data_IF_134932210724
#
_entry.id   IF_134932210724
#
_cell.length_a   1.000
_cell.length_b   1.000
_cell.length_c   1.000
_cell.angle_alpha   90.00
_cell.angle_beta   90.00
_cell.angle_gamma   90.00
#
_symmetry.space_group_name_H-M   'P 1'
#
loop_
_entity.id
_entity.type
_entity.pdbx_description
1 polymer ?
#
# COMPACT_ATOMS: atom_id res chain seq x y z
N UNK A 1 -60.26 -4.21 57.58
CA UNK A 1 -59.49 -4.62 57.68
C UNK A 1 -58.67 -5.26 56.27
N UNK A 2 -58.13 -4.35 55.64
CA UNK A 2 -57.67 -4.19 54.40
C UNK A 2 -56.19 -4.71 54.22
N UNK A 3 -56.11 -5.65 53.40
CA UNK A 3 -54.80 -6.07 52.97
C UNK A 3 -54.65 -5.62 51.30
N UNK A 4 -53.64 -4.76 51.97
CA UNK A 4 -52.86 -3.84 50.30
C UNK A 4 -51.83 -5.00 49.75
N UNK A 5 -52.51 -5.91 49.06
CA UNK A 5 -51.21 -6.71 48.08
C UNK A 5 -50.16 -5.68 47.48
N UNK A 6 -48.92 -5.52 47.72
CA UNK A 6 -47.72 -4.78 46.89
C UNK A 6 -47.39 -5.91 45.72
N UNK A 7 -47.97 -5.71 44.38
CA UNK A 7 -47.48 -5.73 43.12
C UNK A 7 -46.34 -5.16 42.75
N UNK A 8 -44.69 -6.08 43.35
CA UNK A 8 -43.93 -5.31 42.76
C UNK A 8 -43.53 -5.72 41.03
N UNK A 9 -43.54 -4.73 40.24
CA UNK A 9 -43.49 -4.79 39.09
C UNK A 9 -41.64 -4.93 39.15
N UNK A 10 -41.28 -6.25 38.19
CA UNK A 10 -40.16 -6.10 37.71
C UNK A 10 -40.21 -5.79 36.58
N UNK A 11 -39.31 -4.71 36.45
CA UNK A 11 -39.14 -3.98 35.20
C UNK A 11 -37.25 -4.78 34.65
N UNK A 12 -37.80 -5.59 33.62
CA UNK A 12 -37.02 -6.49 32.94
C UNK A 12 -36.42 -5.36 31.96
N UNK A 13 -35.16 -4.34 32.16
CA UNK A 13 -34.63 -4.04 31.56
C UNK A 13 -33.59 -4.47 30.54
N UNK A 14 -34.11 -4.44 29.45
CA UNK A 14 -33.62 -5.55 27.92
C UNK A 14 -32.46 -4.31 27.55
N UNK A 15 -31.32 -4.29 27.90
CA UNK A 15 -29.72 -4.03 27.54
C UNK A 15 -29.63 -4.94 26.42
N UNK A 16 -30.19 -3.67 24.99
CA UNK A 16 -29.74 -4.90 23.80
C UNK A 16 -28.54 -3.70 23.63
N UNK A 17 -27.46 -4.33 23.59
CA UNK A 17 -25.89 -4.28 23.58
C UNK A 17 -26.02 -4.46 21.76
N UNK A 18 -26.07 -2.97 21.08
CA UNK A 18 -25.62 -3.32 20.02
C UNK A 18 -24.43 -2.94 19.53
N UNK A 19 -24.09 -3.91 19.10
CA UNK A 19 -22.17 -4.04 18.55
C UNK A 19 -22.29 -3.43 17.27
N UNK A 20 -21.55 -2.21 17.41
CA UNK A 20 -21.10 -1.98 16.42
C UNK A 20 -20.36 -2.26 15.75
N UNK A 21 -20.23 -2.65 14.30
CA UNK A 21 -19.41 -3.73 13.63
C UNK A 21 -18.31 -2.14 12.92
N UNK A 22 -17.54 -2.08 13.64
CA UNK A 22 -16.85 -0.75 13.25
C UNK A 22 -16.20 -1.61 11.58
N UNK A 23 -17.07 -0.99 10.73
CA UNK A 23 -16.19 -1.72 9.13
C UNK A 23 -15.00 -0.65 9.08
N UNK A 24 -13.68 -1.13 9.75
CA UNK A 24 -12.69 -0.14 9.11
C UNK A 24 -12.82 -0.01 7.46
N UNK A 25 -13.06 0.79 7.03
CA UNK A 25 -12.85 1.30 5.79
C UNK A 25 -11.39 1.82 6.10
N UNK A 26 -10.93 0.44 4.58
CA UNK A 26 -9.16 0.85 4.42
C UNK A 26 -9.09 2.14 3.95
N UNK A 27 -8.01 3.00 4.75
CA UNK A 27 -7.67 3.93 4.54
C UNK A 27 -6.58 4.81 3.10
N UNK A 28 -7.31 5.38 2.20
CA UNK A 28 -6.39 6.03 0.89
C UNK A 28 -5.18 6.24 1.77
N UNK A 29 -4.24 5.40 1.16
CA UNK A 29 -2.98 5.97 1.62
C UNK A 29 -2.30 7.15 0.36
N UNK A 30 -3.29 7.36 -0.32
CA UNK A 30 -2.56 8.82 -1.62
C UNK A 30 -2.90 9.69 -0.94
N UNK A 31 -3.74 9.89 -0.13
CA UNK A 31 -4.24 11.30 0.86
C UNK A 31 -3.27 11.84 1.81
N UNK A 32 -2.06 10.53 2.00
CA UNK A 32 -1.21 10.45 2.97
C UNK A 32 -0.05 12.08 2.02
N UNK A 33 0.23 12.92 2.80
CA UNK A 33 1.65 13.82 2.68
C UNK A 33 3.13 13.31 2.17
N UNK A 34 2.86 11.80 2.86
CA UNK A 34 4.22 11.13 3.13
C UNK A 34 4.94 10.47 2.15
N UNK A 35 4.32 10.99 0.49
CA UNK A 35 5.20 10.37 -0.62
C UNK A 35 6.51 10.48 -0.54
N UNK A 36 7.53 10.33 -0.81
CA UNK A 36 8.91 10.60 -1.19
C UNK A 36 9.31 9.76 -2.59
N UNK A 37 9.48 10.42 -3.05
CA UNK A 37 10.60 10.19 -4.36
C UNK A 37 11.80 9.35 -4.37
N UNK A 38 12.34 8.75 -5.05
CA UNK A 38 13.75 8.11 -5.10
C UNK A 38 13.83 7.12 -6.39
N UNK A 39 15.16 7.77 -6.51
CA UNK A 39 15.71 7.13 -8.08
C UNK A 39 17.05 5.85 -7.62
N UNK A 40 17.87 5.79 -8.50
CA UNK A 40 18.85 4.73 -8.41
C UNK A 40 20.09 5.77 -8.57
N UNK A 41 19.98 7.02 -8.39
CA UNK A 41 20.83 8.19 -8.35
C UNK A 41 21.62 8.27 -6.84
N UNK A 42 21.28 7.82 -6.10
CA UNK A 42 21.11 7.13 -4.35
C UNK A 42 22.37 6.19 -4.55
N UNK A 43 22.56 5.68 -5.15
CA UNK A 43 23.24 4.31 -5.61
C UNK A 43 24.38 4.66 -6.74
N UNK A 44 24.32 5.37 -7.29
CA UNK A 44 25.51 5.91 -9.00
C UNK A 44 24.77 5.91 -10.29
N UNK A 45 23.10 5.04 -9.76
CA UNK A 45 22.63 4.85 -11.24
C UNK A 45 21.91 6.44 -12.39
N UNK A 46 22.08 6.26 -12.91
CA UNK A 46 21.21 7.55 -13.87
C UNK A 46 19.90 7.38 -14.51
N UNK A 47 18.77 6.62 -13.99
CA UNK A 47 17.46 6.96 -13.95
C UNK A 47 17.27 8.20 -13.81
N UNK A 48 16.60 8.72 -14.53
CA UNK A 48 16.14 10.17 -14.34
C UNK A 48 14.15 10.40 -13.99
N UNK A 49 13.49 11.23 -13.46
CA UNK A 49 12.62 11.19 -13.07
C UNK A 49 11.76 11.61 -12.00
N UNK A 50 10.27 11.60 -11.82
CA UNK A 50 10.02 12.48 -10.74
C UNK A 50 8.46 11.76 -10.06
N UNK A 51 7.87 12.20 -8.93
CA UNK A 51 7.03 11.95 -8.60
C UNK A 51 5.84 13.12 -8.08
N UNK A 52 4.73 13.33 -8.37
CA UNK A 52 3.86 14.41 -8.17
C UNK A 52 2.12 13.85 -7.81
N UNK A 53 1.61 15.06 -7.13
CA UNK A 53 0.16 14.79 -7.32
C UNK A 53 -0.29 15.17 -8.38
N UNK A 54 -1.14 14.71 -9.05
CA UNK A 54 -2.24 15.38 -9.92
C UNK A 54 -3.43 15.32 -9.68
N UNK A 55 -4.26 15.93 -10.41
CA UNK A 55 -5.82 15.87 -10.60
C UNK A 55 -6.57 15.18 -11.57
N UNK A 56 -6.86 14.25 -11.52
CA UNK A 56 -8.09 13.81 -12.51
C UNK A 56 -9.26 13.86 -12.37
N UNK A 57 -10.20 13.65 -13.54
CA UNK A 57 -11.49 13.83 -13.18
C UNK A 57 -12.17 12.67 -12.03
N UNK A 58 -11.27 11.93 -11.88
CA UNK A 58 -11.83 10.62 -10.80
C UNK A 58 -11.61 11.48 -9.32
N UNK A 59 -10.44 12.24 -9.12
CA UNK A 59 -9.70 12.70 -7.49
C UNK A 59 -7.97 13.04 -8.24
N UNK A 60 -7.74 13.37 -6.55
CA UNK A 60 -6.40 13.16 -7.00
C UNK A 60 -5.62 11.80 -6.90
N UNK A 61 -4.66 11.86 -7.79
CA UNK A 61 -3.65 10.64 -8.09
C UNK A 61 -2.00 10.87 -7.67
N UNK A 62 -1.92 9.91 -7.52
CA UNK A 62 0.06 10.16 -7.32
C UNK A 62 0.83 9.76 -8.38
N UNK A 63 1.10 10.20 -9.53
CA UNK A 63 1.78 9.85 -10.73
C UNK A 63 3.25 9.90 -10.36
N UNK A 64 4.12 8.59 -10.76
CA UNK A 64 5.62 8.74 -10.99
C UNK A 64 5.76 8.26 -12.89
N UNK A 65 6.48 9.27 -12.68
CA UNK A 65 7.21 9.36 -14.48
C UNK A 65 8.73 9.36 -14.36
N UNK A 66 9.27 9.20 -15.61
CA UNK A 66 10.41 9.45 -15.77
C UNK A 66 11.28 8.26 -16.69
N UNK A 67 12.69 8.48 -17.09
CA UNK A 67 13.41 7.39 -17.80
C UNK A 67 14.14 6.42 -16.56
N UNK A 68 13.90 5.09 -16.65
CA UNK A 68 14.49 4.19 -16.24
C UNK A 68 15.86 3.72 -16.93
N UNK A 69 17.25 3.39 -16.76
CA UNK A 69 17.92 3.17 -16.47
C UNK A 69 18.66 2.17 -16.20
N UNK A 70 19.04 1.04 -16.63
CA UNK A 70 19.94 0.23 -16.12
C UNK A 70 21.54 0.05 -16.43
N UNK A 71 21.79 1.85 -16.50
CA UNK A 71 23.70 1.95 -16.51
C UNK A 71 23.87 2.01 -15.07
N UNK A 72 25.41 1.67 -15.04
CA UNK A 72 25.64 2.00 -13.87
C UNK A 72 25.30 0.92 -12.38
N UNK A 73 24.79 0.06 -13.32
CA UNK A 73 23.77 -1.15 -12.02
C UNK A 73 22.47 -0.15 -11.25
N UNK A 74 22.10 0.44 -12.06
CA UNK A 74 21.32 1.32 -11.81
C UNK A 74 19.36 0.48 -12.13
N UNK A 75 18.56 0.87 -12.55
CA UNK A 75 17.32 0.35 -12.89
C UNK A 75 16.27 0.69 -12.24
N UNK A 76 15.97 1.49 -11.49
CA UNK A 76 14.71 1.83 -10.74
C UNK A 76 14.54 3.43 -10.66
N UNK A 77 12.91 3.85 -10.67
CA UNK A 77 12.65 4.84 -10.22
C UNK A 77 11.18 4.64 -8.97
N UNK A 78 11.05 5.28 -8.00
CA UNK A 78 10.21 4.90 -7.18
C UNK A 78 9.08 6.26 -6.19
N UNK A 79 8.15 5.71 -5.53
CA UNK A 79 7.67 6.81 -4.86
C UNK A 79 7.08 5.77 -3.11
N UNK A 80 7.65 6.55 -2.57
CA UNK A 80 7.60 5.35 -1.42
C UNK A 80 6.89 6.09 -0.25
N UNK A 81 6.16 5.41 0.68
CA UNK A 81 5.19 5.87 2.01
C UNK A 81 5.66 5.28 3.13
N UNK A 82 5.87 5.51 3.82
CA UNK A 82 6.14 5.20 5.36
C UNK A 82 4.82 4.77 5.99
N UNK A 83 4.76 3.97 6.73
CA UNK A 83 3.82 3.11 7.17
C UNK A 83 4.00 3.24 9.08
N UNK A 84 2.84 2.94 9.89
CA UNK A 84 3.12 2.73 11.06
C UNK A 84 2.81 1.45 11.70
N UNK A 85 3.69 1.26 12.52
CA UNK A 85 3.79 -0.52 12.06
C UNK A 85 2.46 -1.16 13.26
N UNK A 86 2.19 -2.06 12.18
CA UNK A 86 0.64 -2.39 12.71
C UNK A 86 -0.31 -2.28 11.91
N UNK A 87 0.12 -1.04 11.29
CA UNK A 87 -1.18 -0.62 10.26
C UNK A 87 -1.59 -2.07 9.04
N UNK A 88 -0.89 -2.88 9.17
CA UNK A 88 -1.28 -3.70 7.94
C UNK A 88 -1.97 -4.84 8.95
N UNK A 89 -1.98 -5.51 10.19
CA UNK A 89 -1.73 -6.32 10.75
C UNK A 89 -2.99 -7.30 10.13
N UNK A 90 -4.42 -6.91 10.40
CA UNK A 90 -5.53 -7.16 9.96
C UNK A 90 -6.01 -7.51 8.71
N UNK A 91 -5.16 -6.96 7.69
CA UNK A 91 -5.12 -7.08 6.04
C UNK A 91 -4.77 -8.33 5.50
N UNK A 92 -4.89 -8.91 4.32
CA UNK A 92 -4.60 -9.76 3.39
C UNK A 92 -3.62 -8.98 2.68
N UNK A 93 -3.75 -8.11 2.15
CA UNK A 93 -2.96 -7.28 0.55
C UNK A 93 -2.93 -6.04 0.56
N UNK A 94 -2.34 -5.69 -0.48
CA UNK A 94 -2.73 -3.95 -0.88
C UNK A 94 -3.98 -4.28 -2.07
N UNK A 95 -4.83 -3.40 -2.38
CA UNK A 95 -5.65 -2.73 -3.30
C UNK A 95 -4.97 -1.78 -4.06
N UNK A 96 -5.02 -1.40 -5.45
CA UNK A 96 -4.50 -0.33 -6.09
C UNK A 96 -5.74 -0.21 -7.38
N UNK A 97 -6.17 1.76 -7.47
CA UNK A 97 -7.18 1.65 -8.67
C UNK A 97 -5.86 1.64 -9.21
N UNK A 98 -4.92 1.85 -10.34
CA UNK A 98 -4.22 2.29 -10.92
C UNK A 98 -4.40 2.49 -12.82
N UNK A 99 -3.37 3.21 -13.25
CA UNK A 99 -3.46 3.15 -14.55
C UNK A 99 -1.91 3.98 -15.07
N UNK A 100 -1.24 3.02 -16.09
CA UNK A 100 -0.12 3.48 -16.18
C UNK A 100 -0.59 3.43 -18.09
N UNK A 101 0.84 3.11 -18.78
CA UNK A 101 1.25 3.20 -19.99
C UNK A 101 1.86 1.86 -20.54
N UNK A 102 0.66 0.61 -20.02
CA UNK A 102 0.90 -0.43 -20.42
C UNK A 102 2.24 -1.64 -20.09
N UNK A 103 3.04 -0.81 -19.32
CA UNK A 103 4.30 -1.68 -18.77
C UNK A 103 4.06 -2.17 -17.77
N UNK A 104 5.07 -3.05 -16.80
CA UNK A 104 5.05 -3.90 -16.13
C UNK A 104 5.94 -3.27 -15.07
N UNK A 105 5.14 -2.65 -13.66
CA UNK A 105 5.51 -1.67 -12.56
C UNK A 105 5.47 -3.16 -11.10
N UNK A 106 6.23 -2.34 -10.09
CA UNK A 106 6.05 -3.28 -9.04
C UNK A 106 5.53 -2.07 -8.22
N UNK A 107 5.02 -2.98 -6.65
CA UNK A 107 5.15 -2.72 -5.23
C UNK A 107 6.49 -3.14 -4.33
N UNK A 108 6.86 -2.74 -4.00
CA UNK A 108 8.18 -3.04 -2.77
C UNK A 108 7.12 -2.11 -1.48
N UNK A 109 7.42 -3.65 -0.71
CA UNK A 109 7.12 -3.31 0.62
C UNK A 109 8.43 -4.10 1.60
N UNK A 110 9.13 -2.73 2.35
CA UNK A 110 10.22 -2.98 2.84
C UNK A 110 9.82 -2.85 4.76
N UNK A 111 10.34 -4.51 5.59
CA UNK A 111 9.57 -4.42 6.75
C UNK A 111 10.82 -4.35 8.12
N UNK A 112 10.22 -5.12 8.94
CA UNK A 112 11.46 -4.83 10.10
C UNK A 112 12.77 -5.69 9.69
N UNK A 113 12.46 -6.79 8.53
CA UNK A 113 13.98 -7.98 8.00
C UNK A 113 14.78 -7.44 7.29
N UNK A 114 13.69 -6.04 6.92
CA UNK A 114 14.82 -5.46 5.50
C UNK A 114 15.83 -4.61 5.74
N UNK A 115 16.65 -4.87 6.18
CA UNK A 115 18.08 -4.11 6.90
C UNK A 115 19.06 -3.58 5.80
N UNK A 116 18.76 -4.13 4.92
CA UNK A 116 19.91 -3.37 3.78
C UNK A 116 19.23 -2.75 2.61
N UNK A 117 19.33 -1.87 1.99
CA UNK A 117 18.69 -1.24 0.75
C UNK A 117 17.86 -2.10 -0.39
N UNK A 118 18.70 -3.03 -1.02
CA UNK A 118 18.38 -3.98 -1.45
C UNK A 118 17.50 -5.13 -0.73
N UNK A 119 17.39 -5.08 0.42
CA UNK A 119 15.91 -5.89 0.98
C UNK A 119 14.61 -5.47 1.58
N UNK A 120 13.69 -6.22 0.62
CA UNK A 120 12.46 -5.87 0.47
C UNK A 120 11.67 -7.46 -0.38
N UNK A 121 10.08 -6.93 0.23
CA UNK A 121 9.22 -8.21 -1.00
C UNK A 121 8.79 -7.53 -1.86
N UNK A 122 8.67 -8.37 -3.14
CA UNK A 122 8.34 -7.70 -4.48
C UNK A 122 6.96 -8.20 -5.17
N UNK A 123 5.86 -7.76 -5.49
CA UNK A 123 5.07 -8.38 -6.71
C UNK A 123 5.00 -7.44 -7.55
N UNK A 124 4.76 -7.85 -8.75
CA UNK A 124 4.66 -6.85 -10.54
C UNK A 124 2.83 -6.78 -10.46
N UNK A 125 2.84 -5.89 -11.69
CA UNK A 125 1.16 -5.63 -12.00
C UNK A 125 1.53 -5.04 -13.36
N UNK A 126 0.82 -5.12 -14.22
CA UNK A 126 0.78 -3.96 -15.62
C UNK A 126 -0.43 -3.09 -15.13
N UNK A 127 0.25 -1.61 -15.54
CA UNK A 127 -0.95 -1.16 -15.31
C UNK A 127 -1.17 -0.32 -17.01
N UNK A 128 -2.15 -1.06 -16.94
CA UNK A 128 -3.11 -0.94 -18.33
C UNK A 128 -3.43 0.66 -19.08
N UNK A 129 -3.38 1.17 -19.75
CA UNK A 129 -4.08 2.93 -20.53
C UNK A 129 -5.27 3.40 -19.63
N UNK A 130 -5.67 2.27 -18.87
CA UNK A 130 -7.35 2.45 -18.96
C UNK A 130 -7.19 2.32 -17.00
N UNK A 131 -8.00 3.23 -15.98
CA UNK A 131 -7.83 2.98 -15.07
C UNK A 131 -8.82 1.28 -14.61
N UNK A 132 -7.95 0.89 -13.62
CA UNK A 132 -8.09 -0.85 -13.29
C UNK A 132 -8.10 -1.13 -11.48
N UNK A 133 -8.50 -1.82 -11.54
CA UNK A 133 -8.21 -2.52 -9.61
C UNK A 133 -7.62 -3.49 -9.66
N UNK A 134 -6.13 -3.58 -9.27
CA UNK A 134 -5.71 -4.87 -8.70
C UNK A 134 -5.86 -4.90 -7.34
N UNK A 135 -5.72 -6.29 -7.06
CA UNK A 135 -5.26 -6.65 -5.70
C UNK A 135 -4.20 -7.54 -5.34
N UNK A 136 -3.31 -7.02 -4.80
CA UNK A 136 -2.03 -7.86 -4.36
C UNK A 136 -1.48 -8.66 -2.87
N UNK A 137 -2.17 -9.64 -3.00
CA UNK A 137 -1.68 -10.75 -1.68
C UNK A 137 -1.05 -10.72 -1.24
N UNK A 138 -0.45 -10.41 0.32
CA UNK A 138 0.53 -10.34 0.81
C UNK A 138 1.52 -11.99 0.61
N UNK A 139 0.32 -13.03 0.57
CA UNK A 139 1.13 -14.30 0.43
C UNK A 139 2.08 -14.23 -0.97
N UNK A 140 1.67 -13.52 -1.63
CA UNK A 140 2.39 -13.66 -3.50
C UNK A 140 3.37 -12.54 -3.54
N UNK A 141 3.88 -11.86 -2.22
CA UNK A 141 5.41 -11.27 -2.84
C UNK A 141 6.17 -12.01 -2.35
N UNK A 142 7.50 -11.64 -3.65
CA UNK A 142 8.39 -12.29 -3.52
C UNK A 142 9.69 -11.71 -2.70
N UNK A 143 10.24 -12.26 -1.83
CA UNK A 143 11.66 -11.68 -1.21
C UNK A 143 12.67 -11.42 -2.11
N UNK A 144 13.11 -10.16 -2.15
CA UNK A 144 14.63 -9.88 -2.98
C UNK A 144 15.71 -10.60 -2.83
N UNK A 145 15.99 -11.14 -1.79
CA UNK A 145 16.78 -11.63 -0.79
C UNK A 145 17.12 -13.23 0.02
N UNK A 146 17.99 -14.03 -0.16
CA UNK A 146 17.86 -15.22 0.62
C UNK A 146 18.03 -14.78 2.18
N UNK A 147 18.23 -13.47 2.59
CA UNK A 147 19.35 -12.73 3.72
C UNK A 147 17.83 -12.58 4.36
N UNK A 148 16.66 -12.38 3.48
CA UNK A 148 15.11 -12.29 4.57
C UNK A 148 14.69 -13.23 4.65
N UNK A 149 13.04 -13.13 5.94
CA UNK A 149 13.01 -14.53 5.51
C UNK A 149 11.81 -14.74 4.69
N UNK A 150 11.29 -15.76 4.21
CA UNK A 150 10.60 -16.36 2.74
C UNK A 150 9.37 -16.11 2.93
N UNK A 151 8.65 -15.67 4.53
CA UNK A 151 7.37 -15.32 4.71
C UNK A 151 7.44 -13.78 5.35
N UNK A 152 6.46 -12.89 4.45
CA UNK A 152 6.80 -11.32 4.92
C UNK A 152 5.93 -11.60 6.51
N UNK A 153 6.25 -10.54 7.58
CA UNK A 153 5.85 -10.11 8.41
C UNK A 153 4.97 -9.00 8.41
N UNK A 154 3.99 -8.98 8.02
CA UNK A 154 2.74 -8.00 7.56
C UNK A 154 2.94 -6.76 8.62
N UNK A 155 2.65 -7.29 10.28
CA UNK A 155 2.43 -6.70 10.90
C UNK A 155 3.97 -5.73 11.27
N UNK A 156 5.03 -5.61 10.60
CA UNK A 156 6.03 -4.65 10.82
C UNK A 156 6.58 -4.25 9.47
N UNK A 157 5.70 -4.33 8.08
CA UNK A 157 5.54 -3.11 7.48
C UNK A 157 5.81 -1.68 8.12
N UNK A 158 7.03 -0.89 7.06
CA UNK A 158 7.63 0.02 7.50
C UNK A 158 7.36 0.78 6.26
N UNK A 159 7.70 0.42 5.31
CA UNK A 159 7.35 1.18 3.78
C UNK A 159 6.49 0.47 2.55
N UNK A 160 5.67 1.34 1.70
CA UNK A 160 5.74 0.25 1.19
C UNK A 160 5.67 1.21 -0.23
N UNK A 161 6.30 1.02 -1.81
CA UNK A 161 6.65 1.85 -2.97
C UNK A 161 6.01 1.92 -4.18
N UNK A 162 5.60 2.07 -4.90
CA UNK A 162 5.29 1.74 -6.45
C UNK A 162 6.36 1.91 -6.91
N UNK A 163 7.26 1.15 -7.84
CA UNK A 163 8.53 1.16 -8.64
C UNK A 163 8.18 0.91 -10.00
N UNK A 164 8.88 1.37 -10.73
CA UNK A 164 9.43 1.40 -11.61
C UNK A 164 10.50 0.26 -12.14
N UNK A 165 10.90 -0.78 -12.35
CA UNK A 165 12.38 -1.21 -12.17
C UNK A 165 13.19 -1.99 -13.06
N UNK A 166 14.24 -2.49 -13.72
CA UNK A 166 14.92 -3.63 -13.97
C UNK A 166 14.92 -3.80 -15.41
N UNK A 167 14.40 -2.76 -16.28
CA UNK A 167 14.98 -2.31 -17.30
C UNK A 167 14.74 -1.07 -17.67
N UNK A 168 15.26 -1.20 -18.90
CA UNK A 168 15.20 0.38 -19.36
C UNK A 168 13.73 0.47 -20.08
N UNK A 169 13.20 1.74 -20.22
CA UNK A 169 11.69 1.98 -20.45
C UNK A 169 11.64 3.35 -19.29
N UNK A 170 10.43 4.37 -20.31
CA UNK A 170 9.94 5.05 -20.07
C UNK A 170 9.06 5.07 -19.14
N UNK A 171 9.12 5.37 -17.78
CA UNK A 171 7.78 4.70 -16.79
C UNK A 171 6.96 5.87 -17.44
N UNK A 172 5.52 5.96 -16.34
CA UNK A 172 4.47 6.25 -16.62
C UNK A 172 3.48 5.66 -15.81
N UNK A 173 3.28 6.00 -14.72
CA UNK A 173 1.80 5.29 -13.80
C UNK A 173 1.66 6.07 -12.58
N UNK A 174 0.06 6.03 -12.62
CA UNK A 174 -0.43 6.99 -11.68
C UNK A 174 -1.26 5.90 -10.68
N UNK A 175 -1.52 6.17 -9.36
CA UNK A 175 -2.30 5.86 -8.33
C UNK A 175 -3.19 6.17 -7.90
N UNK A 176 -4.54 6.14 -7.94
CA UNK A 176 -5.63 7.29 -7.85
C UNK A 176 -5.88 6.37 -6.33
N UNK A 177 -5.83 5.08 -5.90
CA UNK A 177 -5.83 4.65 -4.46
C UNK A 177 -4.84 3.61 -4.38
N UNK A 178 -4.85 3.58 -2.99
CA UNK A 178 -3.99 2.71 -2.31
C UNK A 178 -4.44 2.36 -1.37
N UNK A 179 -4.91 1.20 -0.87
CA UNK A 179 -5.74 0.90 0.53
C UNK A 179 -5.00 -0.71 0.85
N UNK A 180 -5.14 -1.15 2.74
CA UNK A 180 -5.10 -2.58 2.77
C UNK A 180 -6.57 -3.19 2.13
N UNK A 181 -7.10 -4.21 2.45
CA UNK A 181 -7.94 -5.13 2.43
C UNK A 181 -7.79 -6.48 2.95
#
# INVERSE_FOLDING_TARGET
MNVIKYLKMMAISLVISINWIEVSVAQNLITSERWVYLADTVMGGVSEGSASIIDTPEGKAIKLFGKVSTQNNGGFIQVRVNMPTGAATEFKGIKLKVKGNGDEYFVHIRNSSSKLPWHYYSKSFIAKNEWQVIELPFSEFLRSSNFIRKKMKVESIKTIGLVAYGKDYDADVSILSMSFY
#
